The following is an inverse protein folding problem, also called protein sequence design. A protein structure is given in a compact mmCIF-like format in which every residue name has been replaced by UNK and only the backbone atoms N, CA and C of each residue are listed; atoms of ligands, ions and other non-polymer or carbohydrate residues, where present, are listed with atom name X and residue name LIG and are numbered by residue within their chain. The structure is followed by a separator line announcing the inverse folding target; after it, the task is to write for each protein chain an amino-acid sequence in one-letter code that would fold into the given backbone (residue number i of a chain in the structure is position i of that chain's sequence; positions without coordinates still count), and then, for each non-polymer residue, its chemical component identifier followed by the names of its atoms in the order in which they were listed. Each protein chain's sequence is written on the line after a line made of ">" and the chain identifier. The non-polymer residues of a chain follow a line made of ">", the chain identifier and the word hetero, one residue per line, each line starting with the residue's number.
data_IF_078457991006
#
_entry.id   IF_078457991006
#
_cell.length_a   1.000
_cell.length_b   1.000
_cell.length_c   1.000
_cell.angle_alpha   90.00
_cell.angle_beta   90.00
_cell.angle_gamma   90.00
#
_symmetry.space_group_name_H-M   'P 1'
#
loop_
_entity.id
_entity.type
_entity.pdbx_description
1 polymer ?
#
# COMPACT_ATOMS: atom_id res chain seq x y z
N UNK A 1 -2.98 -26.91 29.82
CA UNK A 1 -4.18 -25.15 29.49
C UNK A 1 -2.90 -24.27 28.98
N UNK A 2 -1.66 -23.74 29.53
CA UNK A 2 -0.79 -22.93 28.72
C UNK A 2 -0.38 -22.70 27.19
N UNK A 3 0.51 -23.91 27.23
CA UNK A 3 0.82 -24.45 25.83
C UNK A 3 -0.27 -24.42 24.92
N UNK A 4 -1.51 -24.58 24.93
CA UNK A 4 -2.89 -24.88 24.24
C UNK A 4 -3.50 -23.34 23.75
N UNK A 5 -3.28 -22.22 25.17
CA UNK A 5 -3.49 -20.98 25.18
C UNK A 5 -2.95 -20.02 24.05
N UNK A 6 -1.63 -20.63 24.23
CA UNK A 6 -0.11 -19.36 23.30
C UNK A 6 -0.28 -19.98 21.74
N UNK A 7 -0.88 -21.48 21.37
CA UNK A 7 -1.08 -22.01 20.22
C UNK A 7 -2.05 -21.06 19.58
N UNK A 8 -3.05 -21.12 20.07
CA UNK A 8 -4.03 -20.31 19.51
C UNK A 8 -4.18 -18.66 19.13
N UNK A 9 -3.63 -18.48 20.54
CA UNK A 9 -3.33 -16.78 20.21
C UNK A 9 -2.17 -16.59 19.23
N UNK A 10 -1.12 -17.46 19.13
CA UNK A 10 -0.12 -17.34 17.68
C UNK A 10 -0.88 -17.47 16.47
N UNK A 11 -2.08 -18.40 16.09
CA UNK A 11 -2.73 -18.85 15.18
C UNK A 11 -3.34 -17.25 14.74
N UNK A 12 -4.39 -16.88 15.99
CA UNK A 12 -4.93 -15.49 15.80
C UNK A 12 -4.08 -14.58 15.31
N UNK A 13 -2.55 -14.06 15.95
CA UNK A 13 -2.13 -13.35 15.39
C UNK A 13 -1.39 -13.16 13.79
N UNK A 14 -1.27 -14.49 13.74
CA UNK A 14 -0.82 -15.09 12.34
C UNK A 14 -2.06 -14.56 11.14
N UNK A 15 -3.14 -14.90 11.34
CA UNK A 15 -4.24 -14.39 10.59
C UNK A 15 -4.65 -12.84 10.82
N UNK A 16 -4.27 -12.10 11.38
CA UNK A 16 -4.02 -11.16 11.48
C UNK A 16 -3.23 -10.13 10.49
N UNK A 17 -2.17 -10.77 11.04
CA UNK A 17 -0.71 -10.45 10.15
C UNK A 17 -0.93 -10.70 8.91
N UNK A 18 -1.29 -11.85 8.35
CA UNK A 18 -1.60 -12.19 6.83
C UNK A 18 -3.01 -11.43 6.05
N UNK A 19 -3.60 -11.15 7.19
CA UNK A 19 -4.64 -10.06 6.54
C UNK A 19 -3.95 -8.82 6.27
N UNK A 20 -3.66 -8.22 7.13
CA UNK A 20 -3.15 -6.65 7.58
C UNK A 20 -1.68 -6.41 6.21
N UNK A 21 -1.22 -7.35 5.86
CA UNK A 21 -0.18 -7.77 4.92
C UNK A 21 -1.01 -7.50 3.63
N UNK A 22 -2.11 -8.73 3.18
CA UNK A 22 -2.43 -8.55 1.90
C UNK A 22 -3.05 -7.48 1.55
N UNK A 23 -3.94 -6.68 2.69
CA UNK A 23 -4.63 -5.06 2.44
C UNK A 23 -3.39 -4.29 1.77
N UNK A 24 -2.48 -4.00 2.84
CA UNK A 24 -1.35 -3.60 2.32
C UNK A 24 -0.43 -3.37 1.60
N UNK A 25 -0.25 -4.72 0.78
CA UNK A 25 0.39 -4.82 -0.22
C UNK A 25 -0.74 -4.72 -1.74
N UNK A 26 -2.08 -4.64 -0.98
CA UNK A 26 -2.90 -4.26 -2.31
C UNK A 26 -3.07 -3.05 -2.47
N UNK A 27 -3.08 -2.17 -1.57
CA UNK A 27 -3.65 -0.67 -1.17
C UNK A 27 -2.08 -0.09 -1.85
N UNK A 28 -1.02 -1.00 -1.70
CA UNK A 28 0.57 -0.08 -1.90
C UNK A 28 0.67 -0.23 -3.45
N UNK A 29 -0.01 -1.39 -3.83
CA UNK A 29 0.26 -1.89 -5.20
C UNK A 29 -0.62 -1.14 -6.71
N UNK A 30 -1.76 -0.20 -5.85
CA UNK A 30 -2.74 0.10 -6.29
C UNK A 30 -2.31 1.53 -6.46
N UNK A 31 -1.71 2.26 -5.42
CA UNK A 31 -0.92 3.63 -5.17
C UNK A 31 0.40 3.75 -6.07
N UNK A 32 0.67 2.40 -5.91
CA UNK A 32 2.42 2.66 -7.14
C UNK A 32 2.11 2.75 -8.00
N UNK A 33 0.83 1.88 -8.91
CA UNK A 33 0.17 2.25 -10.37
C UNK A 33 -0.38 3.62 -10.68
N UNK A 34 -1.18 4.11 -9.65
CA UNK A 34 -1.79 5.46 -9.81
C UNK A 34 -0.91 6.56 -9.72
N UNK A 35 0.76 6.38 -9.30
CA UNK A 35 1.84 7.12 -8.98
C UNK A 35 2.26 7.34 -10.13
N UNK A 36 2.45 6.09 -10.94
CA UNK A 36 3.49 5.88 -12.25
C UNK A 36 2.20 6.81 -13.50
N UNK A 37 1.36 6.40 -13.73
CA UNK A 37 -0.01 6.82 -14.45
C UNK A 37 0.42 8.21 -13.96
N UNK A 38 -0.06 9.10 -13.06
CA UNK A 38 0.32 10.75 -12.79
C UNK A 38 2.02 10.85 -13.25
N UNK A 39 2.63 10.69 -12.96
CA UNK A 39 3.96 10.78 -13.17
C UNK A 39 4.12 10.77 -14.69
N UNK A 40 3.88 9.59 -15.63
CA UNK A 40 4.02 9.82 -16.38
C UNK A 40 3.00 10.54 -17.81
N UNK A 41 1.86 11.26 -17.08
CA UNK A 41 0.98 12.10 -17.61
C UNK A 41 1.27 13.82 -17.68
N UNK A 42 2.10 13.45 -16.08
CA UNK A 42 2.60 15.46 -15.92
C UNK A 42 3.40 15.56 -17.13
N UNK A 43 4.33 14.26 -17.14
CA UNK A 43 5.76 14.31 -18.19
C UNK A 43 4.94 14.48 -19.40
N UNK A 44 4.11 14.10 -20.50
CA UNK A 44 3.33 14.09 -21.36
C UNK A 44 2.91 15.37 -21.61
N UNK A 45 2.38 16.20 -20.43
CA UNK A 45 2.09 17.19 -20.39
C UNK A 45 3.06 18.44 -20.31
N UNK A 46 4.51 18.03 -19.89
CA UNK A 46 5.40 19.22 -19.71
C UNK A 46 5.92 19.15 -21.13
N UNK A 47 5.78 17.78 -21.99
CA UNK A 47 6.38 17.75 -23.56
C UNK A 47 5.06 18.19 -24.17
N UNK A 48 4.05 18.59 -24.28
CA UNK A 48 2.85 19.23 -25.13
C UNK A 48 3.31 20.66 -24.79
N UNK A 49 3.57 21.05 -23.19
CA UNK A 49 3.65 22.52 -23.62
C UNK A 49 5.33 23.05 -24.27
N UNK A 50 6.35 22.30 -24.17
CA UNK A 50 7.16 22.40 -24.47
C UNK A 50 7.23 22.48 -26.34
N UNK A 51 6.05 21.54 -26.85
CA UNK A 51 5.93 21.25 -28.08
C UNK A 51 5.01 22.83 -28.52
N UNK A 52 4.17 23.43 -27.90
CA UNK A 52 3.28 24.22 -27.84
C UNK A 52 4.30 25.76 -27.91
N UNK A 53 5.38 26.07 -27.09
CA UNK A 53 6.44 27.14 -27.12
C UNK A 53 7.36 26.86 -27.91
N UNK A 54 7.75 25.66 -28.98
CA UNK A 54 8.56 25.45 -30.28
C UNK A 54 7.63 25.74 -31.19
N UNK A 55 6.46 25.67 -31.34
CA UNK A 55 5.47 25.65 -32.42
C UNK A 55 4.92 27.23 -32.68
N UNK A 56 4.79 28.01 -31.17
CA UNK A 56 4.73 29.53 -31.51
C UNK A 56 6.11 30.15 -31.61
N UNK A 57 7.19 30.15 -31.33
CA UNK A 57 8.80 30.15 -31.39
C UNK A 57 8.79 29.89 -33.04
N UNK A 58 8.55 29.28 -33.46
CA UNK A 58 9.08 28.84 -34.88
C UNK A 58 7.77 29.89 -35.68
N UNK A 59 6.56 29.95 -35.51
CA UNK A 59 5.74 31.32 -36.25
C UNK A 59 5.99 32.44 -35.51
N UNK A 60 6.75 33.05 -34.83
CA UNK A 60 7.45 34.12 -34.26
C UNK A 60 8.95 34.53 -35.48
N UNK A 61 10.07 33.91 -35.41
CA UNK A 61 10.58 33.75 -36.27
C UNK A 61 10.68 33.51 -37.82
N UNK A 62 9.46 33.21 -38.09
CA UNK A 62 8.67 33.12 -39.63
C UNK A 62 8.58 34.50 -39.71
N UNK A 63 7.98 34.96 -39.01
CA UNK A 63 7.21 36.36 -39.31
C UNK A 63 7.81 37.23 -39.12
N UNK A 64 9.34 37.10 -38.10
CA UNK A 64 10.46 38.47 -38.24
C UNK A 64 11.22 38.17 -39.33
N UNK A 65 11.32 37.01 -39.90
CA UNK A 65 12.29 36.90 -41.63
C UNK A 65 10.95 37.49 -42.51
N UNK A 66 10.13 37.05 -42.37
CA UNK A 66 8.84 37.71 -43.57
C UNK A 66 9.08 39.21 -43.85
N UNK A 67 9.04 39.73 -42.68
CA UNK A 67 9.34 41.02 -42.46
C UNK A 67 10.68 42.03 -42.77
N UNK A 68 11.48 41.13 -42.36
CA UNK A 68 13.23 41.51 -42.76
C UNK A 68 13.28 41.34 -43.80
N UNK A 69 12.65 40.19 -44.95
CA UNK A 69 12.92 39.75 -46.24
C UNK A 69 12.31 41.37 -46.93
N UNK A 70 10.82 41.58 -46.80
CA UNK A 70 10.39 42.31 -47.30
C UNK A 70 10.80 43.45 -47.38
N UNK A 71 11.24 44.13 -46.08
CA UNK A 71 11.77 45.76 -46.04
C UNK A 71 13.34 45.64 -46.27
N UNK A 72 13.92 44.52 -46.84
CA UNK A 72 15.33 44.98 -48.03
C UNK A 72 14.66 44.48 -49.44
N UNK A 73 13.81 44.13 -49.63
CA UNK A 73 13.12 43.91 -51.28
C UNK A 73 12.86 45.60 -51.58
N UNK A 74 11.95 45.96 -50.37
CA UNK A 74 11.56 47.64 -50.54
C UNK A 74 12.95 48.40 -50.22
N UNK A 75 14.06 48.12 -50.05
CA UNK A 75 15.22 48.93 -50.09
C UNK A 75 15.63 49.12 -51.28
N UNK A 76 15.72 47.94 -52.16
CA UNK A 76 16.17 47.77 -53.06
C UNK A 76 15.58 47.95 -54.28
N UNK A 77 14.51 48.11 -54.42
CA UNK A 77 12.77 48.74 -54.93
C UNK A 77 13.65 50.14 -54.82
N UNK A 78 13.86 50.73 -53.93
CA UNK A 78 14.19 52.23 -54.21
C UNK A 78 15.42 52.65 -53.98
N UNK A 79 16.09 51.79 -53.85
CA UNK A 79 17.80 51.85 -55.24
C UNK A 79 17.71 51.91 -56.44
N UNK A 80 16.83 51.18 -56.97
CA UNK A 80 16.31 51.18 -58.44
C UNK A 80 15.88 52.05 -58.69
N UNK A 81 14.70 52.88 -57.94
CA UNK A 81 14.19 54.06 -58.24
C UNK A 81 15.25 55.08 -58.35
N UNK A 82 16.05 54.82 -57.42
CA UNK A 82 16.78 56.63 -57.47
C UNK A 82 17.77 56.44 -58.48
N UNK A 83 18.56 55.34 -59.08
CA UNK A 83 18.98 54.89 -60.05
C UNK A 83 18.81 54.03 -60.80
N UNK A 84 18.36 54.06 -61.93
CA UNK A 84 17.47 52.84 -62.71
C UNK A 84 19.09 52.27 -63.45
N UNK A 85 19.97 52.39 -63.99
CA UNK A 85 21.05 52.23 -64.34
C UNK A 85 21.87 51.12 -63.50
N UNK A 86 21.51 51.18 -62.17
CA UNK A 86 22.32 49.91 -61.48
C UNK A 86 21.57 48.59 -62.15
N UNK A 87 20.46 48.52 -62.29
CA UNK A 87 20.85 46.91 -62.59
C UNK A 87 21.78 46.88 -63.76
N UNK A 88 21.81 47.60 -64.46
CA UNK A 88 22.78 46.66 -65.54
C UNK A 88 24.44 46.67 -65.53
N UNK A 89 24.66 47.06 -64.33
CA UNK A 89 26.37 46.91 -63.06
C UNK A 89 26.17 45.94 -62.31
N UNK A 90 26.50 44.60 -63.17
CA UNK A 90 26.57 43.49 -62.08
C UNK A 90 27.65 43.90 -60.61
N UNK A 91 28.84 44.53 -60.77
CA UNK A 91 29.52 44.65 -59.26
C UNK A 91 28.58 45.79 -58.31
N UNK A 92 27.97 46.43 -58.98
CA UNK A 92 27.46 47.73 -58.01
C UNK A 92 25.85 46.33 -57.50
N UNK A 93 25.37 45.66 -58.45
CA UNK A 93 24.33 45.14 -57.59
C UNK A 93 24.74 43.56 -56.86
N UNK A 94 26.58 43.21 -56.70
CA UNK A 94 27.23 42.02 -55.80
C UNK A 94 26.94 43.18 -54.40
N UNK A 95 27.54 44.12 -54.71
CA UNK A 95 27.73 45.01 -53.84
C UNK A 95 26.70 45.47 -52.66
N UNK A 96 25.58 45.48 -53.50
CA UNK A 96 24.31 45.87 -52.85
C UNK A 96 24.09 44.44 -52.09
N UNK A 97 23.89 43.44 -52.67
CA UNK A 97 23.38 41.81 -52.42
C UNK A 97 24.10 41.62 -51.25
N UNK A 98 25.74 41.86 -51.06
CA UNK A 98 26.19 42.27 -49.47
C UNK A 98 25.97 42.80 -48.35
N UNK A 99 25.41 44.18 -48.90
CA UNK A 99 25.00 45.03 -47.97
C UNK A 99 23.60 45.16 -47.56
N UNK A 100 22.74 44.40 -48.18
CA UNK A 100 21.47 43.68 -48.01
C UNK A 100 21.25 42.60 -47.16
N UNK A 101 22.68 41.80 -47.29
CA UNK A 101 23.01 40.65 -46.62
C UNK A 101 21.69 39.52 -47.37
N UNK A 102 21.84 39.36 -48.60
CA UNK A 102 20.72 38.55 -49.57
C UNK A 102 21.39 37.80 -49.96
N UNK A 103 20.50 36.43 -50.59
CA UNK A 103 21.40 35.26 -51.19
C UNK A 103 21.37 35.73 -52.85
N UNK A 104 20.43 36.07 -53.09
CA UNK A 104 19.95 36.46 -54.76
C UNK A 104 19.43 37.60 -55.12
N UNK A 105 19.37 38.39 -55.83
CA UNK A 105 18.28 39.46 -56.56
C UNK A 105 17.98 39.19 -57.67
N UNK A 106 16.78 39.35 -58.25
CA UNK A 106 16.31 39.80 -59.71
C UNK A 106 15.68 40.59 -59.52
N UNK A 107 15.53 41.47 -60.75
CA UNK A 107 14.89 42.33 -61.44
C UNK A 107 14.27 42.07 -62.61
N UNK A 108 12.94 42.57 -62.93
CA UNK A 108 12.08 41.94 -64.47
C UNK A 108 11.88 43.30 -65.33
N UNK A 109 11.39 43.09 -66.11
CA UNK A 109 10.70 44.72 -67.25
C UNK A 109 9.05 43.87 -66.66
N UNK A 110 8.51 44.84 -67.24
CA UNK A 110 7.48 44.99 -67.54
C UNK A 110 6.31 43.83 -68.28
N UNK A 111 7.15 42.74 -69.02
CA UNK A 111 6.51 41.78 -69.70
C UNK A 111 7.09 40.19 -68.15
N UNK A 112 7.36 40.96 -67.15
CA UNK A 112 7.43 39.74 -66.09
C UNK A 112 8.90 38.96 -66.84
N UNK A 113 10.58 39.65 -67.54
CA UNK A 113 11.50 39.08 -67.69
C UNK A 113 12.47 39.50 -66.85
N UNK A 114 13.73 38.59 -66.42
CA UNK A 114 14.65 38.61 -65.69
C UNK A 114 15.17 39.84 -66.44
N UNK A 115 15.80 40.96 -66.11
CA UNK A 115 16.83 42.29 -67.20
C UNK A 115 17.74 42.62 -65.88
N UNK A 116 18.13 41.74 -65.01
CA UNK A 116 19.17 42.26 -63.81
C UNK A 116 18.72 41.49 -62.48
N UNK A 117 20.27 41.24 -62.29
CA UNK A 117 20.31 40.56 -60.67
C UNK A 117 21.41 39.70 -60.80
N UNK A 118 22.01 39.34 -59.71
CA UNK A 118 23.12 38.73 -59.10
C UNK A 118 23.45 37.40 -59.27
N UNK A 119 22.42 36.64 -60.20
CA UNK A 119 22.57 34.94 -60.58
C UNK A 119 22.39 35.28 -62.00
N UNK A 120 23.78 34.95 -63.07
CA UNK A 120 23.71 35.75 -64.80
C UNK A 120 22.81 34.22 -65.37
N UNK A 121 22.43 32.89 -64.73
CA UNK A 121 22.15 31.80 -65.25
C UNK A 121 20.65 32.21 -65.27
N UNK A 122 19.75 33.44 -64.63
CA UNK A 122 18.24 33.42 -64.51
C UNK A 122 18.34 34.74 -65.69
N UNK A 123 19.39 35.42 -66.14
CA UNK A 123 19.20 36.72 -67.33
C UNK A 123 18.16 36.12 -68.33
N UNK A 124 17.02 36.81 -68.68
CA UNK A 124 16.43 36.29 -69.89
C UNK A 124 14.97 35.32 -69.64
N UNK A 125 14.86 34.83 -67.71
CA UNK A 125 14.32 33.91 -67.76
C UNK A 125 13.11 34.72 -67.41
N UNK A 126 11.90 33.63 -67.54
CA UNK A 126 10.16 34.62 -67.57
C UNK A 126 9.90 33.57 -66.21
N UNK A 127 9.08 34.94 -65.77
CA UNK A 127 9.15 34.63 -64.23
C UNK A 127 7.22 34.25 -64.49
N UNK A 128 6.85 34.60 -65.48
CA UNK A 128 5.11 33.30 -65.87
C UNK A 128 5.74 31.91 -66.33
N UNK A 129 6.52 31.54 -66.07
CA UNK A 129 7.06 29.81 -67.00
C UNK A 129 7.19 29.14 -65.45
N UNK A 130 6.88 29.46 -64.25
CA UNK A 130 7.11 28.47 -63.13
C UNK A 130 6.34 29.06 -61.97
N UNK A 131 5.05 28.27 -61.90
CA UNK A 131 4.18 28.62 -60.81
C UNK A 131 5.10 29.36 -58.88
N UNK A 132 6.18 28.81 -58.69
CA UNK A 132 6.65 29.60 -57.96
C UNK A 132 7.13 31.30 -58.49
N UNK A 133 7.51 31.52 -59.54
CA UNK A 133 7.99 33.20 -60.15
C UNK A 133 6.51 33.71 -60.56
N UNK A 134 5.74 32.79 -60.84
CA UNK A 134 4.81 33.68 -61.37
C UNK A 134 3.40 34.34 -60.61
N UNK A 135 3.78 33.31 -59.01
CA UNK A 135 3.07 34.55 -57.91
C UNK A 135 3.24 35.98 -58.08
N UNK A 136 4.63 36.25 -58.26
CA UNK A 136 4.92 37.77 -57.77
C UNK A 136 4.82 38.55 -59.42
N UNK A 137 3.79 37.96 -60.75
CA UNK A 137 3.40 38.84 -61.52
C UNK A 137 2.80 39.66 -61.32
N UNK A 138 1.40 39.62 -60.36
CA UNK A 138 0.78 40.79 -59.97
C UNK A 138 1.91 42.28 -59.73
N UNK A 139 2.72 42.30 -59.52
CA UNK A 139 3.60 43.67 -58.99
C UNK A 139 3.71 44.14 -60.50
N UNK A 140 3.79 43.58 -61.51
CA UNK A 140 3.77 44.53 -62.82
C UNK A 140 2.69 45.74 -62.80
N UNK A 141 1.52 44.78 -62.56
CA UNK A 141 0.20 45.83 -62.64
C UNK A 141 -0.33 46.66 -60.92
N UNK A 142 0.24 45.98 -60.03
CA UNK A 142 -0.17 46.42 -58.91
C UNK A 142 0.83 47.27 -57.87
N UNK A 143 1.16 48.44 -57.92
CA UNK A 143 2.18 49.16 -57.57
C UNK A 143 2.34 48.88 -55.74
N UNK A 144 1.39 48.40 -55.14
CA UNK A 144 1.37 48.90 -53.57
C UNK A 144 1.68 47.04 -53.61
N UNK A 145 1.57 45.99 -54.52
CA UNK A 145 1.82 44.87 -54.46
C UNK A 145 3.34 44.33 -53.03
N UNK A 146 2.88 43.61 -52.66
CA UNK A 146 3.98 42.44 -51.62
C UNK A 146 3.69 41.17 -51.84
N UNK A 147 4.83 40.29 -51.41
CA UNK A 147 4.76 39.05 -51.63
C UNK A 147 5.92 38.43 -50.42
N UNK A 148 5.71 37.87 -49.55
CA UNK A 148 6.70 36.71 -49.14
C UNK A 148 5.92 35.58 -49.49
N UNK A 149 6.93 34.68 -50.16
CA UNK A 149 6.61 33.39 -50.20
C UNK A 149 7.02 32.36 -49.22
N UNK A 150 6.73 31.06 -48.84
CA UNK A 150 6.71 30.38 -47.85
C UNK A 150 8.42 29.60 -48.63
N UNK A 151 9.32 28.94 -47.80
CA UNK A 151 10.38 28.43 -47.83
C UNK A 151 9.86 27.14 -49.43
N UNK A 152 10.36 26.88 -50.54
CA UNK A 152 10.21 25.95 -51.14
C UNK A 152 11.56 25.91 -51.65
N UNK A 153 11.59 24.17 -52.20
CA UNK A 153 12.70 24.33 -53.59
C UNK A 153 12.88 25.01 -54.63
N UNK A 154 13.65 25.52 -54.96
CA UNK A 154 13.97 25.89 -56.42
C UNK A 154 13.89 24.89 -57.64
N UNK A 155 13.04 25.67 -58.64
CA UNK A 155 12.95 25.07 -59.88
C UNK A 155 14.19 23.98 -60.28
N UNK A 156 15.41 24.63 -60.43
CA UNK A 156 16.51 24.23 -60.45
C UNK A 156 17.39 23.23 -60.09
N UNK A 157 17.62 23.81 -59.13
CA UNK A 157 18.79 22.88 -58.05
C UNK A 157 18.13 21.88 -56.51
N UNK A 158 16.74 22.64 -56.38
CA UNK A 158 16.27 21.37 -55.30
C UNK A 158 16.44 22.54 -53.85
N UNK A 159 16.88 23.09 -53.75
CA UNK A 159 17.53 23.89 -52.68
C UNK A 159 16.37 24.84 -52.50
N UNK A 160 15.88 24.01 -50.51
CA UNK A 160 14.69 25.67 -50.23
C UNK A 160 15.39 26.85 -50.26
N UNK A 161 14.69 27.85 -50.60
CA UNK A 161 14.74 28.98 -50.95
C UNK A 161 13.45 29.50 -50.83
N UNK A 162 13.82 30.91 -50.03
CA UNK A 162 12.61 31.86 -49.60
C UNK A 162 12.57 33.22 -50.26
N UNK A 163 11.57 33.55 -51.47
CA UNK A 163 11.62 34.48 -51.83
C UNK A 163 10.66 35.84 -51.29
N UNK A 164 11.12 37.03 -51.46
CA UNK A 164 10.22 38.17 -51.29
C UNK A 164 10.68 38.99 -52.38
N UNK A 165 9.35 39.63 -52.62
CA UNK A 165 9.18 40.68 -53.93
C UNK A 165 7.80 41.76 -53.90
N UNK A 166 8.27 42.77 -54.36
CA UNK A 166 7.69 44.20 -54.58
C UNK A 166 7.52 44.23 -55.96
N UNK A 167 6.84 45.48 -56.35
CA UNK A 167 6.46 46.08 -57.12
C UNK A 167 7.88 47.15 -57.95
N UNK A 168 8.16 47.21 -58.96
CA UNK A 168 9.38 47.74 -59.63
C UNK A 168 8.57 49.54 -59.08
N UNK A 169 9.45 50.34 -58.55
CA UNK A 169 8.67 51.62 -58.12
C UNK A 169 8.80 52.97 -59.84
N UNK A 170 9.92 52.45 -60.76
CA UNK A 170 10.24 53.46 -61.44
C UNK A 170 9.61 53.02 -62.94
N UNK A 171 9.46 51.81 -63.14
CA UNK A 171 9.00 51.45 -64.46
C UNK A 171 7.88 49.79 -63.76
N UNK A 172 6.90 49.27 -64.43
CA UNK A 172 6.52 48.32 -64.39
C UNK A 172 7.67 47.05 -64.57
N UNK A 173 7.61 46.29 -63.38
CA UNK A 173 8.18 45.15 -63.58
C UNK A 173 8.17 44.62 -61.78
N UNK A 174 9.19 43.67 -61.29
CA UNK A 174 9.32 43.09 -59.97
C UNK A 174 10.75 42.91 -59.57
N UNK A 175 10.77 43.96 -58.56
CA UNK A 175 12.19 43.33 -57.41
C UNK A 175 11.69 42.19 -56.74
N UNK A 176 12.80 41.49 -56.74
CA UNK A 176 12.85 40.52 -55.59
C UNK A 176 13.88 40.06 -55.46
N UNK A 177 14.34 39.41 -54.08
CA UNK A 177 15.13 39.20 -53.29
C UNK A 177 15.00 37.95 -52.52
N UNK A 178 16.03 36.82 -52.79
CA UNK A 178 15.92 35.07 -52.31
C UNK A 178 17.01 35.40 -51.36
N UNK A 179 16.41 34.28 -50.48
CA UNK A 179 17.32 34.15 -49.16
C UNK A 179 17.05 32.52 -49.16
N UNK A 180 18.40 31.79 -48.62
CA UNK A 180 18.83 30.62 -48.28
C UNK A 180 18.10 30.75 -46.60
N UNK A 181 17.28 30.01 -46.21
CA UNK A 181 16.58 30.02 -45.04
C UNK A 181 17.78 29.37 -44.25
N UNK A 182 19.29 29.79 -44.08
CA UNK A 182 19.94 29.30 -43.17
C UNK A 182 19.53 29.48 -41.76
N UNK A 183 18.86 30.34 -41.60
CA UNK A 183 18.35 30.93 -39.79
C UNK A 183 17.09 29.61 -39.99
N UNK A 184 16.12 29.63 -41.04
CA UNK A 184 14.83 29.24 -40.93
C UNK A 184 14.90 27.60 -41.15
N UNK A 185 15.60 26.85 -42.23
CA UNK A 185 15.50 25.73 -42.30
C UNK A 185 16.76 24.49 -40.97
N UNK A 186 17.83 25.96 -40.68
CA UNK A 186 18.23 24.97 -39.72
C UNK A 186 17.51 25.19 -38.10
N UNK A 187 16.79 25.55 -38.12
CA UNK A 187 15.28 25.82 -37.06
C UNK A 187 14.46 25.00 -37.65
N UNK A 188 14.11 24.78 -38.78
CA UNK A 188 13.20 24.05 -39.35
C UNK A 188 13.12 22.29 -39.53
N UNK A 189 14.42 21.75 -39.46
CA UNK A 189 14.77 20.82 -39.59
C UNK A 189 15.10 20.03 -38.09
N UNK A 190 15.32 21.03 -36.99
CA UNK A 190 15.77 20.60 -35.89
C UNK A 190 15.28 21.45 -35.00
N UNK A 191 14.00 22.59 -34.84
CA UNK A 191 13.63 23.01 -33.67
C UNK A 191 13.38 22.41 -32.62
N UNK A 192 13.88 21.37 -32.38
CA UNK A 192 14.38 20.50 -30.79
C UNK A 192 13.35 19.59 -30.55
N UNK A 193 12.42 19.01 -31.42
CA UNK A 193 12.08 17.75 -31.21
C UNK A 193 12.52 16.51 -31.38
N UNK A 194 13.64 16.48 -32.37
CA UNK A 194 14.27 15.24 -32.16
C UNK A 194 14.93 14.68 -31.04
N UNK A 195 15.46 16.30 -30.27
CA UNK A 195 15.72 15.86 -28.84
C UNK A 195 15.30 16.43 -27.71
N UNK A 196 13.96 16.74 -27.75
CA UNK A 196 12.93 17.01 -26.60
C UNK A 196 12.63 15.67 -25.41
N UNK A 197 12.05 14.45 -26.21
CA UNK A 197 12.06 13.49 -25.09
C UNK A 197 13.62 13.35 -24.74
N UNK A 198 14.44 13.43 -25.10
CA UNK A 198 15.54 13.49 -24.10
C UNK A 198 15.99 14.07 -23.04
N UNK A 199 15.57 15.03 -22.97
CA UNK A 199 15.66 16.53 -22.03
C UNK A 199 14.45 16.25 -20.58
N UNK A 200 13.58 14.88 -21.38
CA UNK A 200 12.21 14.34 -20.27
C UNK A 200 12.77 13.03 -19.78
N UNK A 201 12.61 12.56 -18.35
CA UNK A 201 12.12 11.67 -17.91
C UNK A 201 11.89 11.62 -17.19
N UNK A 202 10.83 9.85 -16.92
CA UNK A 202 9.83 9.82 -15.88
C UNK A 202 10.76 8.88 -15.26
N UNK A 203 10.16 9.85 -14.20
CA UNK A 203 11.05 8.66 -12.90
C UNK A 203 13.01 8.55 -13.28
N UNK A 204 13.68 8.20 -12.51
CA UNK A 204 14.72 8.03 -12.86
C UNK A 204 15.43 7.25 -14.13
N UNK A 205 14.92 6.24 -14.26
CA UNK A 205 14.82 5.11 -15.87
C UNK A 205 13.91 4.93 -16.63
N UNK A 206 12.96 5.79 -16.50
CA UNK A 206 11.40 5.53 -17.45
C UNK A 206 12.54 6.56 -18.79
N UNK A 207 11.47 6.76 -19.55
CA UNK A 207 11.90 7.37 -20.30
C UNK A 207 10.62 7.85 -21.28
N UNK A 208 11.18 8.87 -22.10
CA UNK A 208 9.48 9.85 -23.30
C UNK A 208 10.62 9.65 -24.75
N UNK A 209 9.36 9.27 -25.57
CA UNK A 209 9.31 9.02 -26.69
C UNK A 209 8.44 9.85 -27.55
N UNK A 210 8.99 10.12 -29.00
CA UNK A 210 7.15 11.21 -29.61
C UNK A 210 7.67 10.30 -30.57
N UNK A 211 6.79 9.86 -31.60
CA UNK A 211 6.41 9.10 -32.59
C UNK A 211 5.60 10.40 -33.62
N UNK A 212 6.10 9.89 -34.99
CA UNK A 212 5.34 10.31 -36.06
C UNK A 212 3.42 9.60 -36.11
N UNK A 213 2.65 10.60 -37.18
CA UNK A 213 1.31 9.51 -37.33
C UNK A 213 1.56 8.74 -38.06
N UNK A 214 2.92 7.72 -38.90
CA UNK A 214 3.14 6.65 -39.23
C UNK A 214 3.82 5.47 -38.12
N UNK A 215 3.83 5.95 -36.83
CA UNK A 215 4.84 5.29 -35.75
C UNK A 215 6.11 5.17 -35.60
N UNK A 216 6.41 6.22 -36.88
CA UNK A 216 8.19 6.60 -36.83
C UNK A 216 8.52 7.46 -35.15
N UNK A 217 9.56 6.70 -34.67
CA UNK A 217 10.28 7.33 -33.67
C UNK A 217 11.28 8.70 -33.98
N UNK A 218 10.11 9.84 -33.61
CA UNK A 218 10.76 11.25 -33.88
C UNK A 218 11.82 11.81 -33.13
N UNK A 219 11.92 11.42 -31.75
CA UNK A 219 12.36 11.68 -30.40
C UNK A 219 12.06 10.84 -29.62
N UNK A 220 13.78 10.62 -29.04
CA UNK A 220 14.03 9.28 -28.00
C UNK A 220 15.04 9.92 -27.16
N UNK A 221 15.48 9.98 -25.80
CA UNK A 221 16.64 9.61 -25.12
C UNK A 221 17.74 8.71 -25.70
N UNK A 222 17.40 7.48 -26.25
CA UNK A 222 18.11 6.45 -26.52
C UNK A 222 18.24 6.72 -28.53
N UNK A 223 19.21 7.56 -28.50
CA UNK A 223 19.34 7.65 -30.15
C UNK A 223 19.67 6.39 -30.95
N UNK A 224 19.78 5.25 -30.42
CA UNK A 224 20.05 3.74 -31.08
C UNK A 224 18.46 3.64 -31.80
N UNK A 225 17.51 4.47 -31.52
CA UNK A 225 16.01 4.05 -31.92
C UNK A 225 15.14 5.18 -32.06
N UNK A 226 16.50 5.97 -32.69
CA UNK A 226 15.22 7.31 -33.29
C UNK A 226 15.30 6.89 -35.08
N UNK A 227 13.77 7.50 -35.47
CA UNK A 227 13.79 6.86 -37.18
C UNK A 227 13.31 5.44 -37.37
N UNK A 228 13.33 4.50 -35.91
CA UNK A 228 13.06 3.39 -36.22
C UNK A 228 11.46 3.35 -35.70
N UNK A 229 11.01 2.27 -36.29
CA UNK A 229 9.07 1.94 -36.18
C UNK A 229 8.91 1.76 -34.52
N UNK A 230 7.91 1.99 -34.07
CA UNK A 230 7.14 1.74 -32.42
C UNK A 230 7.40 0.11 -31.98
N UNK A 231 7.06 -0.73 -33.62
CA UNK A 231 7.21 -1.92 -33.41
C UNK A 231 8.34 -2.87 -33.45
N UNK A 232 9.84 -1.84 -33.59
CA UNK A 232 11.03 -2.32 -33.52
C UNK A 232 11.65 -2.05 -32.05
N UNK A 233 11.06 -1.26 -31.82
CA UNK A 233 11.21 -0.62 -29.80
C UNK A 233 10.50 -2.03 -29.16
N UNK A 234 9.46 -2.92 -29.64
CA UNK A 234 8.72 -3.75 -28.93
C UNK A 234 7.00 -3.63 -28.45
N UNK A 235 6.95 -2.23 -29.24
CA UNK A 235 5.14 -2.23 -28.90
C UNK A 235 4.05 -3.20 -30.42
N UNK A 236 3.14 -3.49 -30.05
CA UNK A 236 2.46 -4.11 -31.36
C UNK A 236 1.47 -2.97 -31.93
N UNK A 237 0.81 -3.41 -32.69
CA UNK A 237 0.49 -2.67 -33.64
C UNK A 237 -1.22 -2.14 -32.81
N UNK A 238 -1.67 -3.31 -31.74
CA UNK A 238 -2.45 -3.32 -31.07
C UNK A 238 -2.40 -2.65 -29.78
N UNK A 239 -1.43 -2.18 -29.16
CA UNK A 239 -1.19 -1.61 -27.78
C UNK A 239 -1.96 -0.25 -28.31
N UNK A 240 -2.16 0.38 -29.18
CA UNK A 240 -2.50 1.89 -29.63
C UNK A 240 -3.95 1.82 -29.95
N UNK A 241 -4.14 0.77 -30.08
CA UNK A 241 -6.12 0.53 -30.45
C UNK A 241 -7.05 1.07 -29.66
N UNK A 242 -6.91 1.04 -28.75
CA UNK A 242 -8.32 1.64 -27.78
C UNK A 242 -7.92 2.96 -27.09
N UNK A 243 -8.54 3.99 -26.99
CA UNK A 243 -8.47 5.36 -26.97
C UNK A 243 -9.17 5.76 -25.57
N UNK A 244 -9.90 4.47 -24.98
CA UNK A 244 -9.91 4.56 -23.61
C UNK A 244 -8.70 4.21 -22.64
N UNK A 245 -8.07 2.88 -22.71
CA UNK A 245 -7.56 2.23 -22.24
C UNK A 245 -6.17 3.04 -22.96
N UNK A 246 -5.61 4.37 -22.43
CA UNK A 246 -4.50 4.99 -22.60
C UNK A 246 -3.07 4.87 -21.69
N UNK A 247 -3.36 3.77 -20.38
CA UNK A 247 -2.16 3.50 -19.94
C UNK A 247 -2.35 2.18 -19.23
N UNK A 248 -1.60 1.13 -19.83
CA UNK A 248 -1.01 -0.48 -19.86
C UNK A 248 0.17 -0.58 -19.23
N UNK A 249 -0.30 -1.73 -18.73
CA UNK A 249 1.28 -2.72 -17.95
C UNK A 249 1.79 -3.62 -18.67
N UNK A 250 2.85 -3.81 -19.24
CA UNK A 250 2.98 -4.66 -21.23
C UNK A 250 4.54 -4.87 -20.53
N UNK A 251 5.11 -5.92 -21.29
CA UNK A 251 6.68 -5.76 -21.72
C UNK A 251 6.66 -5.47 -22.81
N UNK A 252 7.69 -4.52 -22.84
CA UNK A 252 8.23 -3.52 -23.62
C UNK A 252 9.58 -3.95 -23.55
N UNK A 253 10.40 -4.49 -24.89
CA UNK A 253 11.96 -4.05 -24.97
C UNK A 253 12.47 -5.43 -23.66
N UNK A 254 11.89 -6.48 -23.53
CA UNK A 254 12.12 -7.27 -22.48
C UNK A 254 12.06 -7.27 -21.14
N UNK A 255 11.53 -5.88 -20.65
CA UNK A 255 10.99 -5.57 -19.51
C UNK A 255 9.80 -5.41 -19.06
N UNK A 256 9.01 -5.43 -18.26
CA UNK A 256 7.70 -5.29 -17.47
C UNK A 256 7.55 -3.23 -17.62
N UNK A 257 6.88 -2.97 -18.38
CA UNK A 257 6.79 -1.63 -18.07
C UNK A 257 5.33 -1.26 -18.12
N UNK A 258 5.12 0.11 -17.31
CA UNK A 258 4.17 0.83 -17.45
C UNK A 258 4.29 2.14 -18.33
N UNK A 259 3.26 2.07 -19.61
CA UNK A 259 3.40 2.97 -20.43
C UNK A 259 2.47 3.83 -20.54
N UNK A 260 2.27 5.05 -21.02
CA UNK A 260 0.83 5.79 -21.22
C UNK A 260 0.93 6.73 -22.37
N UNK A 261 0.26 7.19 -23.09
CA UNK A 261 0.19 7.89 -24.75
C UNK A 261 -0.67 8.70 -24.75
N UNK A 262 -0.26 9.86 -25.61
CA UNK A 262 -1.40 10.50 -26.05
C UNK A 262 -0.71 10.89 -27.51
N UNK A 263 -1.83 11.57 -28.13
CA UNK A 263 -1.98 12.26 -29.72
C UNK A 263 -2.21 13.55 -29.29
N UNK A 264 -0.90 14.42 -29.79
CA UNK A 264 -0.60 15.42 -30.07
C UNK A 264 -0.21 16.44 -30.93
N UNK A 265 -1.01 17.22 -31.44
CA UNK A 265 -0.22 18.17 -33.15
C UNK A 265 0.38 17.08 -33.86
N UNK A 266 -0.31 16.19 -34.01
CA UNK A 266 0.48 15.15 -35.33
C UNK A 266 1.46 14.32 -35.01
N UNK A 267 1.65 14.30 -33.51
CA UNK A 267 2.68 13.19 -32.54
C UNK A 267 1.83 12.62 -31.89
N UNK A 268 2.69 11.62 -31.57
CA UNK A 268 2.24 10.50 -30.22
C UNK A 268 3.28 10.29 -29.22
N UNK A 269 3.09 11.02 -27.91
CA UNK A 269 3.71 11.05 -27.07
C UNK A 269 3.81 9.79 -26.37
N UNK A 270 4.95 8.83 -26.04
CA UNK A 270 4.62 8.04 -24.81
C UNK A 270 5.45 8.27 -23.94
N UNK A 271 4.97 8.10 -22.79
CA UNK A 271 5.49 7.75 -21.35
C UNK A 271 6.19 6.56 -21.10
N UNK A 272 7.14 5.79 -20.37
CA UNK A 272 7.50 4.19 -19.50
C UNK A 272 7.91 4.91 -18.80
N UNK A 273 7.79 3.76 -18.02
CA UNK A 273 8.17 3.74 -16.56
C UNK A 273 8.36 2.41 -16.05
N UNK A 274 9.46 1.52 -15.62
CA UNK A 274 9.47 0.80 -15.39
C UNK A 274 8.87 -0.14 -14.13
N UNK A 275 8.13 -1.10 -14.16
CA UNK A 275 7.62 -2.15 -13.03
C UNK A 275 8.83 -2.00 -12.18
N UNK A 276 9.92 -2.24 -12.43
CA UNK A 276 10.99 -2.25 -11.06
C UNK A 276 10.95 -0.93 -10.22
N UNK A 277 11.15 -0.01 -11.35
CA UNK A 277 10.77 1.31 -10.43
C UNK A 277 9.63 1.64 -10.13
N UNK A 278 8.65 1.45 -10.55
CA UNK A 278 7.64 1.94 -9.89
C UNK A 278 7.13 1.28 -8.91
N UNK A 279 7.45 -0.25 -8.44
CA UNK A 279 7.33 -0.46 -7.39
C UNK A 279 8.45 -0.23 -6.14
N UNK A 280 9.39 0.15 -6.42
CA UNK A 280 10.78 0.24 -5.85
C UNK A 280 10.44 0.79 -4.41
N UNK A 281 9.50 1.59 -4.23
CA UNK A 281 8.73 2.33 -3.21
C UNK A 281 7.88 0.95 -2.58
N UNK A 282 7.11 0.92 -3.30
CA UNK A 282 6.16 0.11 -2.73
C UNK A 282 7.19 -1.23 -1.72
N UNK A 283 8.04 -1.82 -2.29
CA UNK A 283 8.74 -3.17 -1.60
C UNK A 283 9.41 -2.35 -0.47
N UNK A 284 9.67 -0.91 -0.71
CA UNK A 284 10.66 -0.87 0.31
C UNK A 284 9.74 -0.67 1.80
N UNK A 285 8.59 -0.05 1.54
CA UNK A 285 7.54 0.34 2.55
C UNK A 285 6.66 -0.99 3.29
N UNK A 286 6.75 -2.17 2.45
CA UNK A 286 6.20 -3.12 2.22
C UNK A 286 7.49 -4.00 3.46
N UNK A 287 8.56 -4.35 3.04
CA UNK A 287 9.67 -4.64 3.82
C UNK A 287 9.64 -4.02 5.29
N UNK A 288 9.71 -2.33 5.46
CA UNK A 288 9.43 -1.68 6.72
C UNK A 288 8.75 -1.99 7.34
N UNK A 289 7.26 -1.77 6.65
CA UNK A 289 6.06 -2.17 7.33
C UNK A 289 5.73 -3.79 8.05
N UNK A 290 6.19 -4.78 7.60
CA UNK A 290 6.90 -6.21 8.18
C UNK A 290 7.49 -6.49 9.28
N UNK A 291 8.29 -5.40 9.38
CA UNK A 291 9.42 -5.61 10.49
C UNK A 291 8.91 -4.58 11.42
N UNK A 292 8.55 -3.39 11.09
CA UNK A 292 7.07 -3.26 12.49
C UNK A 292 6.60 -3.72 12.73
N UNK A 293 5.54 -4.49 11.87
CA UNK A 293 4.28 -5.43 12.02
C UNK A 293 4.54 -6.64 13.36
N UNK A 294 5.92 -7.47 12.80
CA UNK A 294 6.27 -8.30 13.43
C UNK A 294 6.44 -8.08 15.01
N UNK A 295 7.28 -6.47 14.97
CA UNK A 295 7.57 -5.80 16.25
C UNK A 295 6.73 -5.54 17.25
N UNK A 296 5.75 -5.13 16.90
CA UNK A 296 4.48 -5.20 17.33
C UNK A 296 3.83 -6.44 17.98
N UNK A 297 3.66 -7.07 16.88
CA UNK A 297 2.87 -8.69 17.03
C UNK A 297 3.44 -9.46 18.28
N UNK A 298 5.13 -9.29 18.37
CA UNK A 298 5.79 -9.60 19.29
C UNK A 298 5.98 -9.41 20.75
N UNK A 299 5.20 -8.02 20.85
CA UNK A 299 5.07 -6.88 22.10
C UNK A 299 3.99 -7.43 22.88
N UNK A 300 2.90 -7.32 22.03
CA UNK A 300 1.14 -7.68 21.82
C UNK A 300 1.27 -8.81 22.61
N UNK A 301 2.24 -10.01 21.83
CA UNK A 301 2.07 -11.54 22.19
C UNK A 301 2.70 -11.40 23.33
N UNK A 302 3.90 -11.37 23.89
CA UNK A 302 4.23 -11.45 24.88
C UNK A 302 3.25 -10.53 26.00
N UNK A 303 2.80 -9.35 25.85
CA UNK A 303 1.87 -8.69 26.84
C UNK A 303 0.64 -9.34 27.27
N UNK A 304 -0.14 -10.19 26.69
CA UNK A 304 -1.58 -11.00 26.52
C UNK A 304 -0.54 -12.23 27.34
N UNK A 305 0.48 -12.74 26.62
CA UNK A 305 0.59 -14.20 27.37
C UNK A 305 1.19 -13.74 28.89
N UNK A 306 1.65 -12.72 29.43
CA UNK A 306 2.12 -12.48 30.85
C UNK A 306 0.92 -11.89 31.38
N UNK A 307 -0.30 -11.47 30.75
CA UNK A 307 -0.94 -10.86 31.58
C UNK A 307 -2.06 -12.17 32.20
N UNK A 308 -2.34 -12.98 31.06
CA UNK A 308 -2.77 -14.09 31.11
C UNK A 308 -2.27 -15.44 32.11
N UNK A 309 -0.83 -15.50 32.19
CA UNK A 309 -0.24 -15.83 32.96
C UNK A 309 -0.49 -15.53 34.37
N UNK A 310 -0.61 -14.37 34.74
CA UNK A 310 -0.81 -14.05 35.83
C UNK A 310 -2.28 -13.80 36.65
N UNK A 311 -3.30 -13.00 35.83
CA UNK A 311 -4.65 -13.15 35.94
C UNK A 311 -5.08 -14.50 36.22
N UNK A 312 -4.98 -15.38 35.02
CA UNK A 312 -5.69 -16.78 35.13
C UNK A 312 -4.87 -17.89 35.50
N UNK A 313 -3.88 -17.94 34.71
CA UNK A 313 -3.07 -19.47 34.64
C UNK A 313 -2.70 -19.39 35.97
N UNK A 314 -1.91 -18.95 36.99
CA UNK A 314 -1.54 -18.92 38.33
C UNK A 314 -2.54 -19.29 39.08
N UNK A 315 -3.46 -18.00 39.21
CA UNK A 315 -5.02 -18.52 39.79
C UNK A 315 -5.40 -20.00 39.76
N UNK A 316 -5.50 -20.45 38.51
CA UNK A 316 -6.14 -21.65 38.21
C UNK A 316 -4.92 -22.77 39.02
N UNK A 317 -3.63 -23.07 38.82
CA UNK A 317 -3.05 -23.72 39.49
C UNK A 317 -3.23 -23.37 41.49
N UNK A 318 -2.70 -22.51 41.94
CA UNK A 318 -3.29 -21.91 43.10
C UNK A 318 -4.76 -22.58 43.62
N UNK A 319 -5.63 -22.79 43.13
CA UNK A 319 -6.71 -22.90 43.29
C UNK A 319 -7.02 -24.60 43.16
N UNK A 320 -6.25 -24.82 42.46
CA UNK A 320 -6.52 -26.57 42.20
C UNK A 320 -5.09 -27.23 43.60
N UNK A 321 -4.25 -26.61 43.93
CA UNK A 321 -3.12 -27.02 44.57
C UNK A 321 -4.17 -27.03 46.31
N UNK A 322 -4.50 -25.81 46.74
CA UNK A 322 -4.99 -25.82 47.59
C UNK A 322 -6.27 -26.81 47.76
N UNK A 323 -7.18 -26.98 47.13
CA UNK A 323 -8.31 -27.96 46.45
C UNK A 323 -7.74 -29.46 46.72
N UNK A 324 -6.83 -29.92 46.01
CA UNK A 324 -6.03 -31.21 46.49
C UNK A 324 -5.24 -31.29 47.83
N UNK A 325 -5.08 -30.29 48.43
CA UNK A 325 -5.02 -30.53 50.11
C UNK A 325 -6.50 -30.90 50.80
N UNK A 326 -7.09 -30.06 50.52
CA UNK A 326 -8.51 -30.26 51.03
C UNK A 326 -9.00 -31.56 50.45
N UNK A 327 -8.60 -32.55 49.86
CA UNK A 327 -9.29 -33.70 49.23
C UNK A 327 -8.47 -34.96 50.14
N UNK A 328 -7.32 -34.14 50.16
CA UNK A 328 -6.66 -35.00 50.96
C UNK A 328 -7.01 -35.41 52.15
N UNK A 329 -8.15 -34.61 52.77
CA UNK A 329 -8.44 -34.50 54.24
C UNK A 329 -8.35 -33.27 55.37
N UNK A 330 -7.52 -32.18 54.75
CA UNK A 330 -6.94 -31.23 55.29
C UNK A 330 -7.86 -30.37 54.90
N UNK A 331 -9.25 -30.75 56.03
CA UNK A 331 -10.02 -29.19 55.85
C UNK A 331 -9.85 -28.34 56.93
N UNK A 332 -8.90 -28.12 57.18
CA UNK A 332 -8.23 -26.55 57.70
C UNK A 332 -7.50 -25.48 56.80
N UNK A 333 -7.30 -26.42 55.64
CA UNK A 333 -6.65 -25.24 54.61
C UNK A 333 -7.77 -24.44 53.80
N UNK A 334 -7.58 -23.34 53.69
CA UNK A 334 -8.36 -22.03 52.88
C UNK A 334 -8.13 -21.47 51.32
N UNK A 335 -8.89 -21.42 51.07
CA UNK A 335 -8.29 -21.41 49.07
C UNK A 335 -8.49 -19.58 49.17
N UNK A 336 -7.30 -18.54 49.32
CA UNK A 336 -7.26 -17.62 49.21
C UNK A 336 -6.91 -16.87 47.64
N UNK A 337 -7.51 -16.93 46.19
CA UNK A 337 -7.05 -16.36 45.29
C UNK A 337 -7.98 -15.61 44.79
N UNK A 338 -7.56 -14.57 44.52
CA UNK A 338 -7.82 -13.15 44.84
C UNK A 338 -7.62 -12.09 43.14
N UNK A 339 -7.22 -13.10 42.43
CA UNK A 339 -6.22 -12.31 41.20
C UNK A 339 -7.39 -11.61 40.03
N UNK A 340 -8.32 -12.03 40.34
CA UNK A 340 -9.48 -11.40 39.90
C UNK A 340 -10.95 -11.64 40.85
N UNK A 341 -12.50 -11.21 39.89
CA UNK A 341 -13.44 -11.15 40.83
C UNK A 341 -13.83 -12.41 40.87
N UNK A 342 -13.64 -13.47 39.70
CA UNK A 342 -14.49 -14.81 39.51
C UNK A 342 -13.71 -15.64 40.44
N UNK A 343 -12.11 -15.21 40.58
CA UNK A 343 -11.56 -16.32 41.19
C UNK A 343 -11.44 -16.05 43.07
N UNK A 344 -11.89 -14.65 43.26
CA UNK A 344 -12.71 -14.15 44.68
C UNK A 344 -13.81 -14.74 44.95
N UNK A 345 -14.79 -14.79 44.28
CA UNK A 345 -16.13 -15.51 44.36
C UNK A 345 -16.16 -17.19 44.09
N UNK A 346 -14.91 -17.75 43.45
CA UNK A 346 -15.02 -19.49 43.41
C UNK A 346 -14.05 -19.78 44.89
N UNK A 347 -13.27 -18.69 45.20
CA UNK A 347 -12.97 -19.02 46.11
C UNK A 347 -13.69 -18.96 47.98
N UNK A 348 -14.49 -17.79 47.70
CA UNK A 348 -15.34 -17.82 48.91
C UNK A 348 -16.05 -18.48 48.41
N UNK A 349 -16.79 -19.33 47.66
CA UNK A 349 -17.77 -20.47 47.10
C UNK A 349 -17.00 -21.64 48.26
N UNK A 350 -15.93 -22.20 47.77
CA UNK A 350 -15.13 -22.91 48.18
C UNK A 350 -15.01 -23.61 49.35
N UNK A 351 -14.66 -22.19 50.22
CA UNK A 351 -14.05 -21.75 51.64
C UNK A 351 -15.84 -22.05 52.56
N UNK A 352 -16.87 -21.67 51.94
CA UNK A 352 -18.20 -21.71 52.14
C UNK A 352 -18.98 -23.24 52.26
N UNK A 353 -18.45 -24.12 51.41
CA UNK A 353 -18.46 -25.46 51.39
C UNK A 353 -17.90 -26.28 52.03
N UNK A 354 -16.63 -26.03 52.67
CA UNK A 354 -15.70 -26.36 53.22
C UNK A 354 -16.27 -26.00 54.66
N UNK A 355 -16.97 -24.88 54.86
CA UNK A 355 -17.28 -24.97 56.13
C UNK A 355 -18.59 -25.46 56.57
N UNK A 356 -19.27 -25.56 55.26
CA UNK A 356 -20.55 -26.71 55.80
C UNK A 356 -20.16 -27.98 55.82
N UNK A 357 -19.47 -28.66 55.28
CA UNK A 357 -18.89 -30.11 55.33
C UNK A 357 -18.49 -30.22 56.80
N UNK A 358 -17.39 -29.09 57.60
CA UNK A 358 -17.03 -29.59 58.86
C UNK A 358 -18.03 -29.17 59.93
N UNK A 359 -18.98 -27.91 59.60
CA UNK A 359 -20.24 -28.54 60.28
C UNK A 359 -21.21 -29.62 60.18
N UNK A 360 -21.79 -30.10 59.56
CA UNK A 360 -21.96 -31.38 59.17
C UNK A 360 -21.15 -32.51 59.99
N UNK A 361 -19.88 -32.16 59.44
CA UNK A 361 -19.06 -33.76 60.19
C UNK A 361 -19.22 -33.59 61.41
N UNK A 362 -19.08 -32.32 62.16
CA UNK A 362 -19.15 -32.20 63.50
C UNK A 362 -20.92 -32.62 64.60
N UNK A 363 -21.87 -32.25 63.48
CA UNK A 363 -22.95 -32.84 63.69
C UNK A 363 -22.80 -33.95 63.59
N UNK A 364 -22.61 -34.63 62.85
CA UNK A 364 -22.76 -36.00 63.11
C UNK A 364 -21.79 -36.55 64.34
N UNK A 365 -20.60 -36.30 64.34
CA UNK A 365 -20.02 -36.60 65.66
C UNK A 365 -20.82 -36.58 66.88
N UNK A 366 -21.48 -35.41 67.34
CA UNK A 366 -22.13 -35.01 68.10
C UNK A 366 -23.22 -36.16 68.16
N UNK A 367 -24.17 -36.31 67.69
CA UNK A 367 -25.16 -37.20 67.26
C UNK A 367 -24.56 -38.30 67.75
N UNK A 368 -23.46 -38.98 67.26
CA UNK A 368 -23.32 -40.33 67.81
C UNK A 368 -22.55 -40.08 69.12
N UNK A 369 -22.56 -38.97 69.51
CA UNK A 369 -21.72 -38.82 70.72
C UNK A 369 -22.92 -39.18 72.25
N UNK A 370 -24.03 -38.42 71.58
CA UNK A 370 -25.33 -38.39 72.24
C UNK A 370 -26.06 -39.85 72.17
N UNK A 371 -26.06 -40.39 71.00
CA UNK A 371 -26.34 -41.64 71.22
C UNK A 371 -25.79 -42.67 72.15
N UNK A 372 -24.77 -42.87 71.91
CA UNK A 372 -23.47 -43.80 72.68
C UNK A 372 -23.56 -43.19 74.27
N UNK A 373 -23.89 -41.90 74.73
CA UNK A 373 -24.30 -41.35 75.92
C UNK A 373 -25.72 -42.37 76.42
N UNK A 374 -26.74 -42.02 75.56
CA UNK A 374 -27.89 -42.73 75.97
C UNK A 374 -28.16 -44.37 76.26
N UNK A 375 -27.41 -44.97 75.18
CA UNK A 375 -27.25 -46.35 75.13
C UNK A 375 -26.54 -46.60 76.64
N UNK A 376 -25.54 -45.66 77.02
CA UNK A 376 -24.74 -46.10 78.33
C UNK A 376 -25.91 -45.62 79.11
N UNK A 377 -26.47 -45.00 79.40
CA UNK A 377 -27.67 -44.38 80.51
C UNK A 377 -28.72 -45.71 80.33
N UNK A 378 -29.16 -45.60 79.27
CA UNK A 378 -30.18 -47.07 79.75
C UNK A 378 -29.64 -48.17 79.98
N UNK A 379 -28.11 -48.68 79.05
CA UNK A 379 -27.54 -50.05 79.97
C UNK A 379 -27.64 -49.52 81.86
N UNK A 380 -26.68 -48.45 82.32
CA UNK A 380 -26.71 -48.80 83.91
C UNK A 380 -28.05 -48.96 84.50
N UNK A 381 -29.27 -47.86 83.94
CA UNK A 381 -30.50 -47.91 84.38
C UNK A 381 -31.20 -49.70 84.82
N UNK A 382 -30.82 -50.91 83.34
CA UNK A 382 -31.36 -51.90 83.47
C UNK A 382 -30.41 -52.69 84.88
N UNK A 383 -29.71 -52.04 85.37
CA UNK A 383 -28.82 -52.56 86.19
C UNK A 383 -29.24 -52.34 87.78
N UNK A 384 -29.50 -53.75 88.52
CA UNK A 384 -29.96 -53.22 89.67
C UNK A 384 -29.29 -52.11 90.71
N UNK A 385 -30.22 -51.11 90.91
CA UNK A 385 -29.82 -49.81 91.63
C UNK A 385 -30.86 -50.16 93.14
N UNK A 386 -31.53 -50.85 93.01
CA UNK A 386 -32.40 -51.01 94.67
C UNK A 386 -31.01 -51.65 95.59
N UNK A 387 -30.90 -50.59 96.78
CA UNK A 387 -30.37 -51.62 97.95
C UNK A 387 -31.85 -53.02 98.62
N UNK A 388 -31.01 -53.94 98.22
CA UNK A 388 -31.95 -55.32 98.86
C UNK A 388 -31.32 -54.93 99.89
N UNK A 389 -32.26 -54.71 101.16
CA UNK A 389 -32.39 -55.20 102.53
C UNK A 389 -32.75 -56.52 102.92
N UNK A 390 -31.77 -56.98 102.94
CA UNK A 390 -31.89 -58.57 103.76
C UNK A 390 -33.00 -58.46 105.12
N UNK A 391 -34.08 -59.27 104.58
CA UNK A 391 -34.68 -58.76 106.01
C UNK A 391 -34.14 -59.85 107.58
N UNK A 392 -34.90 -60.09 108.34
CA UNK A 392 -33.90 -60.57 109.72
C UNK A 392 -33.54 -62.34 109.47
N UNK A 393 -33.53 -62.48 108.55
CA UNK A 393 -32.45 -64.08 107.99
C UNK A 393 -31.22 -64.05 107.48
N UNK A 394 -31.29 -62.34 107.13
CA UNK A 394 -29.61 -62.15 106.25
C UNK A 394 -29.08 -61.04 106.80
N UNK A 395 -28.31 -60.46 106.85
CA UNK A 395 -27.82 -59.18 108.24
C UNK A 395 -26.49 -58.43 107.30
N UNK A 396 -26.88 -57.97 105.89
CA UNK A 396 -25.62 -57.32 105.12
C UNK A 396 -26.17 -56.44 103.47
N UNK A 397 -25.64 -55.38 103.97
CA UNK A 397 -25.93 -54.74 102.12
C UNK A 397 -25.37 -54.91 101.05
N UNK A 398 -25.88 -55.39 100.58
CA UNK A 398 -25.00 -55.20 98.66
C UNK A 398 -25.54 -54.23 98.15
N UNK A 399 -24.39 -53.62 97.17
CA UNK A 399 -24.13 -52.75 96.64
C UNK A 399 -23.62 -52.95 95.16
N UNK A 400 -24.00 -52.72 93.73
CA UNK A 400 -22.97 -52.54 92.72
C UNK A 400 -22.88 -51.73 92.16
N UNK A 401 -21.70 -51.45 91.06
CA UNK A 401 -21.53 -50.74 90.74
C UNK A 401 -20.69 -51.04 89.05
N UNK A 402 -21.03 -50.64 88.18
CA UNK A 402 -19.90 -50.93 86.87
C UNK A 402 -19.31 -49.57 86.52
N UNK A 403 -18.47 -49.89 85.77
CA UNK A 403 -17.80 -48.79 85.09
C UNK A 403 -17.49 -49.27 83.88
N UNK A 404 -18.23 -48.94 82.55
CA UNK A 404 -17.52 -49.09 81.48
C UNK A 404 -16.24 -48.49 81.22
N UNK A 405 -15.41 -49.32 80.42
CA UNK A 405 -13.79 -49.08 79.75
C UNK A 405 -14.01 -48.12 78.38
N UNK A 406 -15.09 -48.29 78.15
CA UNK A 406 -15.63 -47.90 76.78
C UNK A 406 -16.93 -46.62 76.83
N UNK A 407 -17.58 -46.19 76.28
CA UNK A 407 -18.48 -45.72 76.19
C UNK A 407 -20.25 -46.29 76.51
N UNK A 408 -20.01 -47.70 76.33
CA UNK A 408 -20.62 -49.02 76.73
C UNK A 408 -20.23 -50.09 77.20
N UNK A 409 -20.59 -51.05 77.81
CA UNK A 409 -20.01 -52.19 77.94
C UNK A 409 -21.15 -53.44 77.79
N UNK A 410 -20.15 -54.94 78.32
CA UNK A 410 -21.00 -55.93 78.14
C UNK A 410 -21.26 -56.43 79.38
N UNK A 411 -20.71 -55.93 80.27
CA UNK A 411 -20.86 -56.60 81.90
C UNK A 411 -22.11 -56.29 82.50
N UNK A 412 -22.77 -57.42 82.83
CA UNK A 412 -23.89 -57.83 83.59
C UNK A 412 -24.05 -57.95 85.02
N UNK A 413 -24.44 -57.70 86.00
CA UNK A 413 -24.89 -58.08 87.37
C UNK A 413 -26.41 -58.22 87.62
N UNK A 414 -26.67 -59.56 88.62
CA UNK A 414 -28.06 -59.55 89.34
C UNK A 414 -27.71 -59.93 90.78
N UNK A 415 -28.36 -59.32 91.90
CA UNK A 415 -28.43 -59.98 92.67
C UNK A 415 -29.90 -60.18 93.70
N UNK A 416 -30.25 -61.57 94.14
CA UNK A 416 -31.72 -61.80 94.28
C UNK A 416 -31.75 -63.19 95.49
N UNK A 417 -32.70 -62.98 96.14
CA UNK A 417 -32.86 -64.29 97.42
C UNK A 417 -33.75 -65.03 96.89
N UNK A 418 -33.32 -66.17 97.04
CA UNK A 418 -33.50 -67.50 96.20
C UNK A 418 -34.04 -68.27 97.43
N UNK A 419 -34.06 -68.15 98.53
CA UNK A 419 -34.74 -68.70 99.64
C UNK A 419 -34.00 -68.45 101.17
N UNK A 420 -34.26 -68.68 102.70
CA UNK A 420 -34.04 -68.43 103.35
C UNK A 420 -32.80 -68.33 104.09
N UNK A 421 -31.90 -68.81 103.31
CA UNK A 421 -30.50 -69.17 103.36
C UNK A 421 -29.09 -69.01 102.50
N UNK A 422 -30.17 -69.04 101.25
CA UNK A 422 -29.45 -68.61 99.66
C UNK A 422 -29.49 -67.19 99.22
N UNK A 423 -28.45 -66.62 98.83
CA UNK A 423 -28.73 -65.44 98.22
C UNK A 423 -27.63 -65.79 96.71
N UNK A 424 -27.97 -64.87 95.96
CA UNK A 424 -27.41 -65.37 94.55
C UNK A 424 -26.98 -64.32 94.28
N UNK A 425 -26.49 -64.65 93.22
CA UNK A 425 -25.09 -62.88 92.68
C UNK A 425 -24.86 -64.11 91.32
N UNK A 426 -25.55 -62.55 90.32
CA UNK A 426 -25.40 -63.29 88.91
C UNK A 426 -24.42 -62.21 88.21
N UNK A 427 -23.24 -62.77 87.58
CA UNK A 427 -22.38 -62.02 87.18
C UNK A 427 -22.15 -62.63 85.65
N UNK A 428 -22.60 -61.74 84.64
CA UNK A 428 -22.09 -62.06 83.10
C UNK A 428 -21.34 -61.37 82.00
N UNK A 429 -20.98 -61.56 81.13
CA UNK A 429 -20.21 -60.84 80.40
C UNK A 429 -20.62 -61.03 78.70
N UNK A 430 -21.20 -60.03 78.07
CA UNK A 430 -21.61 -60.32 77.04
C UNK A 430 -20.78 -60.75 75.72
N UNK A 431 -20.93 -61.61 75.00
CA UNK A 431 -19.29 -61.65 74.24
C UNK A 431 -19.54 -60.79 72.82
N UNK A 432 -18.99 -59.68 72.86
CA UNK A 432 -18.74 -58.68 71.99
C UNK A 432 -18.16 -57.46 72.39
N UNK A 433 -18.41 -56.67 71.54
CA UNK A 433 -17.96 -55.18 72.17
C UNK A 433 -18.67 -54.44 71.29
N UNK A 434 -19.26 -52.66 72.36
CA UNK A 434 -19.80 -51.44 71.55
C UNK A 434 -21.26 -51.66 71.45
N UNK A 435 -21.92 -50.72 70.93
CA UNK A 435 -23.28 -50.87 71.29
C UNK A 435 -23.96 -52.49 71.13
N UNK A 436 -23.64 -52.86 70.03
CA UNK A 436 -24.52 -53.85 69.96
C UNK A 436 -24.86 -55.31 70.83
N UNK A 437 -22.90 -55.45 71.59
CA UNK A 437 -23.12 -56.20 72.65
C UNK A 437 -23.95 -55.62 74.04
N UNK A 438 -23.88 -54.34 74.36
CA UNK A 438 -24.33 -53.49 75.11
C UNK A 438 -25.97 -53.69 75.45
N UNK A 439 -26.54 -54.15 74.00
CA UNK A 439 -28.03 -54.13 74.13
C UNK A 439 -28.38 -55.71 74.13
N UNK A 440 -27.64 -56.40 74.32
CA UNK A 440 -27.83 -57.63 74.25
C UNK A 440 -28.52 -57.78 75.74
N UNK A 441 -27.76 -56.97 76.65
CA UNK A 441 -27.51 -57.37 78.32
C UNK A 441 -29.66 -57.20 78.43
N UNK A 442 -29.74 -56.03 78.03
CA UNK A 442 -31.07 -55.58 78.06
C UNK A 442 -32.08 -56.78 78.00
#
# INVERSE_FOLDING_TARGET
>A
MRRTFLIWLMVFMLIGFLATFAISFYVQTEQAEENGHSLIQLRIEDVKQQLDINIHNLEEIRTESDLNALAKVRALAKMVELNPDIIFFDEVLEDIRLLLEVDEMHISDAEGILIGGTEAAYLGYDMASDPQSAAFMPAITDKDFELVQDPMPKGINKEIFQYAGVARIDSPGIVQVGYRPEKLALTMEVADIKNLAAGFRVGKSGILMVADENGTIVSIGNHQYLNKSLEEYGFAEGDFADPDAKTMLKTVNGSKTLFSYEDYEGYRIIGLLPADEMYLNRDSTIQLLVVFNLAMFTVIFVLIAVLVQKKVINGIYLVNDSLEIITEGNLDEHVDVRTNAEFESLSDGINTMVAALKRTIKEVETKIDAELYYARTIQLAALPTRILETGEHHRFNVKGSMFTAREVGGDFYDFFVVDKNLFGVAIADVSGKGIPAAMFMM
#
